data_IF_502766348778
#
_entry.id   IF_502766348778
#
_cell.length_a   1.000
_cell.length_b   1.000
_cell.length_c   1.000
_cell.angle_alpha   90.00
_cell.angle_beta   90.00
_cell.angle_gamma   90.00
#
_symmetry.space_group_name_H-M   'P 1'
#
loop_
_entity.id
_entity.type
_entity.pdbx_description
1 polymer ?
#
# COMPACT_ATOMS: atom_id res chain seq x y z
N UNK A 1 32.11 23.11 84.75
CA UNK A 1 33.47 22.61 84.81
C UNK A 1 33.78 22.04 83.65
N UNK A 2 34.11 22.57 82.44
CA UNK A 2 34.72 21.30 81.23
C UNK A 2 33.71 20.17 80.61
N UNK A 3 33.79 20.17 79.41
CA UNK A 3 35.10 20.55 77.87
C UNK A 3 34.27 20.14 76.68
N UNK A 4 34.20 20.37 75.88
CA UNK A 4 34.21 20.47 73.97
C UNK A 4 34.20 19.57 73.32
N UNK A 5 34.08 19.50 72.39
CA UNK A 5 34.23 18.97 71.38
C UNK A 5 33.41 17.94 70.92
N UNK A 6 33.14 16.88 69.28
CA UNK A 6 33.59 17.30 68.39
C UNK A 6 32.87 16.29 67.48
N UNK A 7 32.23 16.35 66.17
CA UNK A 7 32.31 15.89 64.84
C UNK A 7 31.77 14.59 65.28
N UNK A 8 30.84 13.65 64.53
CA UNK A 8 30.77 12.97 63.27
C UNK A 8 29.46 13.07 62.70
N UNK A 9 29.35 12.83 61.53
CA UNK A 9 27.90 11.97 60.84
C UNK A 9 27.42 11.04 61.10
N UNK A 10 26.10 11.08 61.14
CA UNK A 10 25.01 9.96 60.65
C UNK A 10 23.21 10.43 60.07
N UNK A 11 23.48 10.00 58.64
CA UNK A 11 22.45 10.48 58.07
C UNK A 11 21.29 9.35 58.72
N UNK A 12 20.13 10.08 58.15
CA UNK A 12 18.90 9.42 57.90
C UNK A 12 17.50 9.51 58.27
N UNK A 13 16.93 10.44 57.96
CA UNK A 13 14.88 10.20 57.97
C UNK A 13 14.73 10.91 59.02
N UNK A 14 13.91 11.75 58.37
CA UNK A 14 12.36 12.11 59.00
C UNK A 14 11.54 12.64 57.99
N UNK A 15 10.58 11.39 57.78
CA UNK A 15 8.99 12.11 56.64
C UNK A 15 8.13 13.38 57.62
N UNK A 16 7.90 14.20 57.13
CA UNK A 16 6.76 14.71 57.31
C UNK A 16 5.85 15.80 56.86
N UNK A 17 5.63 16.35 55.29
CA UNK A 17 3.81 16.11 55.86
C UNK A 17 2.98 17.15 55.35
N UNK A 18 2.45 16.95 54.48
CA UNK A 18 1.32 18.00 53.83
C UNK A 18 1.79 19.23 53.01
N UNK A 19 1.37 19.73 52.20
CA UNK A 19 -0.37 20.35 51.59
C UNK A 19 -0.14 20.75 50.38
N UNK A 20 -1.09 20.30 49.59
CA UNK A 20 -2.14 20.43 48.68
C UNK A 20 -1.46 21.51 46.98
N UNK A 21 -1.14 20.95 46.50
CA UNK A 21 -1.24 21.30 45.02
C UNK A 21 -2.26 20.82 44.01
N UNK A 22 -3.85 21.14 44.34
CA UNK A 22 -4.53 20.33 42.91
C UNK A 22 -3.83 20.98 41.22
N UNK A 23 -3.02 19.81 40.69
CA UNK A 23 -3.28 20.31 39.31
C UNK A 23 -4.60 19.29 38.76
N UNK A 24 -4.70 20.38 37.54
CA UNK A 24 -6.36 19.13 36.62
C UNK A 24 -5.12 18.47 35.97
N UNK A 25 -4.92 17.51 36.30
CA UNK A 25 -4.16 16.05 35.01
C UNK A 25 -5.59 16.63 33.96
N UNK A 26 -4.95 17.13 33.37
CA UNK A 26 -5.50 17.30 31.29
C UNK A 26 -5.24 15.61 31.27
N UNK A 27 -5.89 14.93 31.13
CA UNK A 27 -6.10 13.28 30.26
C UNK A 27 -5.98 13.57 29.05
N UNK A 28 -5.06 13.80 28.31
CA UNK A 28 -5.30 14.27 26.87
C UNK A 28 -5.56 12.43 26.38
N UNK A 29 -6.50 12.34 25.87
CA UNK A 29 -7.51 11.08 25.36
C UNK A 29 -6.53 11.21 24.03
N UNK A 30 -5.96 10.56 23.90
CA UNK A 30 -5.08 9.99 22.16
C UNK A 30 -5.80 9.43 21.16
N UNK A 31 -6.64 11.10 20.97
CA UNK A 31 -7.56 10.28 19.80
C UNK A 31 -6.87 10.18 18.70
N UNK A 32 -6.84 8.76 18.03
CA UNK A 32 -6.30 8.27 17.10
C UNK A 32 -7.57 8.13 16.67
N UNK A 33 -7.17 9.70 15.53
CA UNK A 33 -7.65 9.89 14.23
C UNK A 33 -6.69 9.49 13.23
N UNK A 34 -6.51 8.81 12.28
CA UNK A 34 -5.26 8.91 11.77
C UNK A 34 -5.96 10.17 10.59
N UNK A 35 -5.55 11.32 11.28
CA UNK A 35 -5.96 12.87 10.20
C UNK A 35 -4.11 12.01 8.72
N UNK A 36 -4.37 12.31 8.00
CA UNK A 36 -4.06 12.37 6.85
C UNK A 36 -3.53 13.64 6.74
N UNK A 37 -2.80 14.00 7.63
CA UNK A 37 -1.87 15.33 7.29
C UNK A 37 -1.48 15.78 6.41
N UNK A 38 -1.63 16.37 5.73
CA UNK A 38 -0.88 16.88 4.53
C UNK A 38 -0.52 18.21 5.11
N UNK A 39 0.83 18.41 5.30
CA UNK A 39 1.38 19.41 5.62
C UNK A 39 1.54 21.01 4.42
N UNK A 40 1.49 22.34 5.17
CA UNK A 40 1.11 23.18 4.20
C UNK A 40 2.22 23.47 3.34
N UNK A 41 3.22 22.47 3.77
CA UNK A 41 4.59 22.72 2.29
C UNK A 41 4.41 21.53 1.24
N UNK A 42 3.41 20.73 1.98
CA UNK A 42 3.37 19.21 0.75
C UNK A 42 2.21 20.09 -0.27
N UNK A 43 1.02 20.36 0.06
CA UNK A 43 -0.04 21.14 -0.09
C UNK A 43 -0.13 22.48 -1.51
N UNK A 44 1.17 22.97 -1.22
CA UNK A 44 1.84 24.21 -1.60
C UNK A 44 2.51 23.51 -3.12
N UNK A 45 3.45 22.43 -2.64
CA UNK A 45 4.27 21.49 -3.95
C UNK A 45 3.19 20.79 -4.67
N UNK A 46 1.59 20.40 -4.13
CA UNK A 46 0.21 19.81 -4.67
C UNK A 46 -0.07 20.60 -6.02
N UNK A 47 -0.17 21.87 -5.09
CA UNK A 47 -0.92 22.74 -6.02
C UNK A 47 0.11 23.61 -7.28
N UNK A 48 1.28 22.96 -7.25
CA UNK A 48 2.31 23.38 -8.18
C UNK A 48 2.53 22.09 -9.20
N UNK A 49 2.01 21.24 -8.93
CA UNK A 49 2.25 19.61 -9.40
C UNK A 49 0.97 19.77 -11.18
N UNK A 50 1.11 18.41 -11.70
CA UNK A 50 0.35 19.26 -12.99
C UNK A 50 -1.20 18.28 -12.59
N UNK A 51 -2.10 19.14 -12.95
CA UNK A 51 -3.59 18.84 -12.80
C UNK A 51 -3.69 17.63 -13.83
N UNK A 52 -4.25 16.32 -13.60
CA UNK A 52 -4.56 15.76 -14.36
C UNK A 52 -5.99 16.07 -15.23
N UNK A 53 -7.20 16.65 -14.95
CA UNK A 53 -8.02 17.29 -15.36
C UNK A 53 -7.48 18.51 -16.33
N UNK A 54 -6.84 19.26 -15.80
CA UNK A 54 -7.02 20.36 -16.60
C UNK A 54 -5.62 20.35 -17.25
N UNK A 55 -4.45 19.70 -17.07
CA UNK A 55 -3.23 20.31 -17.63
C UNK A 55 -2.48 18.78 -18.67
N UNK A 56 -2.99 17.46 -18.18
CA UNK A 56 -2.82 16.36 -18.85
C UNK A 56 -3.51 15.82 -19.78
N UNK A 57 -5.10 15.23 -19.02
CA UNK A 57 -5.89 14.86 -20.19
C UNK A 57 -6.38 15.30 -20.66
N UNK A 58 -6.76 14.72 -22.29
CA UNK A 58 -7.01 15.46 -23.23
C UNK A 58 -6.38 16.31 -24.23
N UNK A 59 -4.90 16.67 -23.69
CA UNK A 59 -4.10 17.25 -23.93
C UNK A 59 -3.32 17.14 -25.80
N UNK A 60 -2.71 17.67 -26.26
CA UNK A 60 -1.96 16.99 -27.68
C UNK A 60 -0.52 16.90 -26.99
N UNK A 61 0.33 16.12 -27.01
CA UNK A 61 1.57 16.19 -27.24
C UNK A 61 2.37 16.60 -28.63
N UNK A 62 3.25 17.37 -28.76
CA UNK A 62 4.15 17.61 -29.59
C UNK A 62 5.38 16.95 -29.23
N UNK A 63 6.24 17.07 -30.20
CA UNK A 63 8.05 16.80 -30.25
C UNK A 63 8.31 18.32 -30.62
N UNK A 64 9.45 18.31 -30.45
CA UNK A 64 11.17 19.27 -29.85
C UNK A 64 10.81 20.19 -31.49
N UNK A 65 9.82 19.18 -32.71
CA UNK A 65 10.05 20.07 -34.28
C UNK A 65 8.78 20.52 -33.95
N UNK A 66 7.87 20.64 -33.14
CA UNK A 66 6.67 20.89 -32.72
C UNK A 66 5.66 20.22 -33.95
N UNK A 67 6.03 18.88 -34.21
CA UNK A 67 4.82 17.89 -34.80
C UNK A 67 3.76 17.05 -33.43
N UNK A 68 3.07 17.23 -33.89
CA UNK A 68 1.78 16.31 -33.13
C UNK A 68 2.24 15.06 -32.85
N UNK A 69 2.39 14.55 -31.88
CA UNK A 69 3.15 13.17 -31.22
C UNK A 69 1.87 11.86 -31.12
N UNK A 70 1.07 12.74 -30.31
CA UNK A 70 -0.65 12.35 -29.75
C UNK A 70 -1.60 12.78 -28.88
N UNK A 71 -2.30 11.90 -28.68
CA UNK A 71 -3.16 13.19 -27.43
C UNK A 71 -3.20 12.03 -26.22
N UNK A 72 -3.29 12.73 -24.92
CA UNK A 72 -3.62 12.39 -23.98
C UNK A 72 -4.52 11.52 -23.46
N UNK A 73 -5.13 10.37 -23.28
CA UNK A 73 -5.49 9.68 -23.30
C UNK A 73 -6.67 9.37 -22.00
N UNK A 74 -5.18 8.65 -20.97
CA UNK A 74 -5.38 8.56 -19.34
C UNK A 74 -3.64 8.94 -18.82
N UNK A 75 -4.17 9.00 -17.45
CA UNK A 75 -2.91 8.73 -16.72
C UNK A 75 -2.75 7.17 -15.49
N UNK A 76 -1.79 6.11 -15.71
CA UNK A 76 -1.50 5.12 -14.92
C UNK A 76 -0.93 5.50 -13.83
N UNK A 77 -1.08 5.77 -12.33
CA UNK A 77 -0.13 5.14 -11.37
C UNK A 77 -0.03 4.33 -10.86
N UNK A 78 1.08 3.87 -10.53
CA UNK A 78 2.03 2.67 -10.26
C UNK A 78 2.12 2.27 -9.03
N UNK A 79 1.12 2.03 -8.20
CA UNK A 79 1.25 1.52 -6.57
C UNK A 79 2.77 0.79 -6.36
N UNK A 80 3.34 0.37 -6.99
CA UNK A 80 4.48 -0.51 -6.57
C UNK A 80 5.65 0.29 -6.71
N UNK A 81 5.84 1.11 -7.97
CA UNK A 81 7.11 1.75 -8.55
C UNK A 81 6.79 3.05 -8.32
N UNK A 82 6.28 3.96 -8.27
CA UNK A 82 5.76 5.42 -7.86
C UNK A 82 6.18 6.20 -9.10
N UNK A 83 6.17 5.57 -9.84
CA UNK A 83 6.21 6.00 -11.55
C UNK A 83 4.89 6.28 -12.12
N UNK A 84 4.34 7.74 -12.60
CA UNK A 84 3.27 7.93 -13.56
C UNK A 84 3.39 7.71 -14.77
N UNK A 85 2.74 6.63 -15.60
CA UNK A 85 2.34 7.22 -17.05
C UNK A 85 1.13 7.42 -17.65
N UNK A 86 1.21 8.52 -18.52
CA UNK A 86 0.63 9.17 -19.88
C UNK A 86 0.23 8.17 -20.54
N UNK A 87 -0.99 7.71 -20.82
CA UNK A 87 -1.38 6.63 -21.88
C UNK A 87 -1.73 7.39 -22.95
N UNK A 88 -0.75 7.63 -24.40
CA UNK A 88 -0.63 8.55 -25.23
C UNK A 88 -1.48 7.63 -26.38
N UNK A 89 -2.69 8.13 -27.14
CA UNK A 89 -3.28 7.77 -27.72
C UNK A 89 -1.95 8.36 -29.56
N UNK A 90 -1.41 7.04 -29.79
CA UNK A 90 0.00 7.63 -31.06
C UNK A 90 -1.16 7.20 -32.60
N UNK A 91 -1.27 8.23 -33.33
CA UNK A 91 -1.06 7.99 -34.80
C UNK A 91 -2.25 7.23 -35.12
N UNK A 92 -2.80 7.94 -36.02
CA UNK A 92 -4.34 7.93 -36.17
C UNK A 92 -4.83 8.89 -37.02
N UNK A 93 -4.83 9.87 -38.38
CA UNK A 93 -6.03 10.38 -38.42
C UNK A 93 -7.31 9.59 -39.21
N UNK A 94 -8.40 9.54 -38.04
CA UNK A 94 -9.68 8.80 -38.77
C UNK A 94 -9.66 7.64 -39.31
N UNK A 95 -9.52 6.84 -38.49
CA UNK A 95 -10.09 5.47 -39.06
C UNK A 95 -9.12 4.17 -38.96
N UNK A 96 -8.24 4.37 -39.41
CA UNK A 96 -7.39 3.20 -39.47
C UNK A 96 -5.68 3.53 -38.41
N UNK A 97 -5.16 2.42 -37.78
CA UNK A 97 -3.71 2.29 -36.96
C UNK A 97 -3.75 2.86 -35.90
N UNK A 98 -4.63 3.81 -35.11
CA UNK A 98 -4.16 4.12 -33.91
C UNK A 98 -4.38 3.06 -32.67
N UNK A 99 -3.13 2.63 -32.40
CA UNK A 99 -2.85 2.38 -30.37
C UNK A 99 -2.24 3.03 -29.65
N UNK A 100 -2.55 2.64 -28.55
CA UNK A 100 -2.34 3.56 -27.19
C UNK A 100 -0.98 3.06 -26.95
N UNK A 101 0.02 3.95 -26.37
CA UNK A 101 1.04 3.63 -25.89
C UNK A 101 1.51 4.07 -24.28
N UNK A 102 1.89 3.37 -23.64
CA UNK A 102 2.21 3.96 -22.20
C UNK A 102 3.63 4.87 -22.09
N UNK A 103 3.87 6.18 -21.76
CA UNK A 103 4.66 6.88 -21.42
C UNK A 103 5.26 7.37 -20.17
N UNK A 104 6.63 7.27 -19.63
CA UNK A 104 6.41 7.50 -18.60
C UNK A 104 6.17 9.19 -17.90
N UNK A 105 5.64 9.76 -17.58
CA UNK A 105 5.76 11.62 -17.21
C UNK A 105 6.80 12.18 -17.70
N UNK A 106 7.99 11.59 -16.52
CA UNK A 106 9.40 11.99 -16.79
C UNK A 106 9.26 12.80 -17.91
N UNK A 107 9.37 12.18 -18.73
CA UNK A 107 9.22 12.28 -20.61
C UNK A 107 8.74 13.44 -21.56
N UNK A 108 7.99 13.58 -20.99
CA UNK A 108 6.81 14.82 -20.88
C UNK A 108 7.45 16.46 -19.94
N UNK A 109 7.55 17.03 -20.90
CA UNK A 109 7.68 18.98 -20.67
C UNK A 109 6.50 19.50 -20.99
N UNK A 110 6.25 20.42 -20.17
CA UNK A 110 5.32 21.77 -20.51
C UNK A 110 6.13 22.32 -20.67
N UNK A 111 6.12 23.36 -21.55
CA UNK A 111 6.47 24.25 -22.47
C UNK A 111 5.78 25.55 -22.57
N UNK A 112 5.34 26.13 -21.71
CA UNK A 112 4.23 27.24 -22.10
C UNK A 112 2.58 27.10 -22.21
N UNK A 113 2.09 26.10 -21.35
CA UNK A 113 0.94 25.12 -21.40
C UNK A 113 0.75 24.25 -22.68
N UNK A 114 2.35 24.05 -23.21
CA UNK A 114 2.12 22.33 -24.17
C UNK A 114 2.82 21.79 -23.82
N UNK A 115 2.17 20.37 -23.92
CA UNK A 115 3.20 19.18 -23.38
C UNK A 115 4.07 18.70 -24.62
N UNK A 116 5.57 18.89 -24.58
CA UNK A 116 6.17 18.40 -25.21
C UNK A 116 6.74 17.03 -25.01
N UNK A 117 7.18 16.12 -25.48
CA UNK A 117 8.12 15.23 -25.60
C UNK A 117 8.93 15.36 -26.21
N UNK A 118 10.46 15.37 -25.95
CA UNK A 118 11.66 15.36 -26.71
C UNK A 118 12.35 14.29 -27.25
N UNK A 119 12.78 14.50 -28.32
CA UNK A 119 13.19 13.25 -29.14
C UNK A 119 12.20 12.28 -30.03
N UNK A 120 10.54 12.50 -29.77
CA UNK A 120 9.73 11.65 -30.34
C UNK A 120 9.26 11.73 -31.59
N UNK A 121 9.49 10.83 -32.45
CA UNK A 121 9.58 11.13 -34.34
C UNK A 121 8.19 10.10 -34.04
N UNK A 122 7.19 10.67 -35.23
CA UNK A 122 6.17 9.29 -35.62
C UNK A 122 6.43 8.19 -35.72
N UNK A 123 7.66 7.81 -36.27
CA UNK A 123 8.08 6.26 -36.23
C UNK A 123 8.90 5.78 -34.90
N UNK A 124 9.04 6.19 -34.45
CA UNK A 124 9.50 5.82 -33.16
C UNK A 124 8.43 5.45 -32.05
N UNK A 125 7.33 6.26 -31.95
CA UNK A 125 5.72 5.46 -31.59
C UNK A 125 5.55 4.65 -32.23
N UNK A 126 5.20 4.51 -33.22
CA UNK A 126 4.68 3.30 -34.08
C UNK A 126 5.33 2.20 -33.58
N UNK A 127 6.76 2.46 -33.45
CA UNK A 127 8.00 1.27 -32.64
C UNK A 127 7.61 0.84 -31.13
N UNK A 128 6.89 1.71 -30.45
CA UNK A 128 6.58 1.46 -29.36
C UNK A 128 5.90 0.30 -29.18
N UNK A 129 5.83 -0.54 -27.98
CA UNK A 129 4.63 -1.61 -27.48
C UNK A 129 3.29 -1.17 -27.35
N UNK A 130 2.39 -1.52 -27.91
CA UNK A 130 1.09 -1.68 -27.63
C UNK A 130 0.73 -1.54 -25.78
N UNK A 131 0.06 -0.38 -25.63
CA UNK A 131 -0.69 -0.77 -24.22
C UNK A 131 -1.90 -1.22 -24.58
N UNK A 132 -2.44 -2.05 -23.94
CA UNK A 132 -3.48 -2.67 -23.46
C UNK A 132 -4.12 -2.81 -21.92
N UNK A 133 -5.36 -2.05 -21.67
CA UNK A 133 -5.90 -1.93 -20.77
C UNK A 133 -5.42 -3.56 -19.59
N UNK A 134 -5.42 -3.63 -18.71
CA UNK A 134 -6.01 -5.17 -18.44
C UNK A 134 -7.33 -5.30 -18.00
N UNK A 135 -7.45 -6.61 -19.06
CA UNK A 135 -9.02 -6.96 -19.17
C UNK A 135 -9.08 -7.53 -17.55
N UNK A 136 -10.76 -7.34 -17.02
CA UNK A 136 -11.08 -8.27 -16.01
C UNK A 136 -10.49 -9.46 -15.61
N UNK A 137 -10.47 -10.37 -16.87
CA UNK A 137 -9.60 -11.58 -16.53
C UNK A 137 -8.13 -11.58 -15.93
N UNK A 138 -7.38 -10.15 -16.49
CA UNK A 138 -5.82 -10.23 -16.28
C UNK A 138 -5.80 -9.88 -14.59
N UNK A 139 -6.79 -9.08 -14.35
CA UNK A 139 -6.90 -8.37 -12.74
C UNK A 139 -7.98 -10.06 -12.24
N UNK A 140 -8.48 -10.65 -12.49
CA UNK A 140 -9.36 -11.64 -11.47
C UNK A 140 -7.83 -12.88 -11.71
N UNK A 141 -6.80 -13.01 -12.62
CA UNK A 141 -6.05 -14.10 -12.64
C UNK A 141 -5.03 -13.60 -11.99
N UNK A 142 -4.47 -12.63 -11.77
CA UNK A 142 -3.71 -11.56 -10.90
C UNK A 142 -4.06 -11.30 -9.44
N UNK A 143 -5.72 -11.35 -9.07
CA UNK A 143 -6.23 -11.82 -7.85
C UNK A 143 -6.25 -12.91 -6.98
N UNK A 144 -6.77 -13.69 -8.02
CA UNK A 144 -6.22 -15.23 -7.80
C UNK A 144 -5.10 -15.63 -7.40
N UNK A 145 -4.00 -15.55 -8.23
CA UNK A 145 -2.60 -15.84 -7.58
C UNK A 145 -2.21 -15.09 -6.72
N UNK A 146 -2.26 -13.68 -5.96
CA UNK A 146 -2.11 -13.04 -4.86
C UNK A 146 -2.65 -14.09 -3.28
N UNK A 147 -3.85 -14.28 -3.87
CA UNK A 147 -4.46 -15.18 -2.92
C UNK A 147 -4.03 -16.70 -2.63
N UNK A 148 -3.39 -17.31 -3.82
CA UNK A 148 -2.84 -18.65 -3.65
C UNK A 148 -1.36 -18.37 -3.06
N UNK A 149 -0.88 -17.10 -3.17
CA UNK A 149 0.52 -17.35 -2.70
C UNK A 149 0.24 -17.06 -1.13
N UNK A 150 -0.77 -15.86 -0.80
CA UNK A 150 -1.17 -16.22 0.98
C UNK A 150 -1.58 -17.14 1.33
N UNK A 151 -2.42 -18.42 0.50
CA UNK A 151 -2.84 -19.52 1.56
C UNK A 151 -1.79 -20.07 1.39
N UNK A 152 -0.99 -20.17 0.63
CA UNK A 152 0.71 -21.41 1.05
C UNK A 152 1.50 -20.54 1.40
N UNK A 153 1.87 -19.36 1.80
CA UNK A 153 2.07 -18.89 3.22
C UNK A 153 1.49 -18.61 4.19
N UNK A 154 0.09 -19.41 4.80
CA UNK A 154 -0.64 -19.71 5.77
C UNK A 154 -0.04 -21.44 6.13
N UNK A 155 -0.20 -21.86 4.85
CA UNK A 155 0.28 -23.58 4.89
C UNK A 155 1.43 -23.88 5.23
N UNK A 156 2.50 -22.92 4.70
CA UNK A 156 4.04 -23.02 5.27
C UNK A 156 4.19 -22.74 6.72
N UNK A 157 3.46 -21.69 7.62
CA UNK A 157 3.00 -20.72 8.75
C UNK A 157 2.88 -22.50 9.75
N UNK A 158 1.47 -22.69 9.01
CA UNK A 158 1.18 -24.10 10.17
C UNK A 158 2.09 -25.09 10.26
N UNK A 159 2.95 -25.45 8.79
CA UNK A 159 4.21 -26.62 9.05
C UNK A 159 4.66 -25.90 9.95
N UNK A 160 5.04 -24.57 10.00
CA UNK A 160 6.46 -24.28 11.25
C UNK A 160 6.05 -24.31 12.53
N UNK A 161 4.60 -24.16 12.87
CA UNK A 161 3.78 -24.00 14.12
C UNK A 161 3.91 -25.52 14.72
N UNK A 162 3.38 -26.77 13.48
CA UNK A 162 3.64 -27.92 14.10
C UNK A 162 5.00 -28.21 14.28
N UNK A 163 6.14 -27.71 14.04
CA UNK A 163 7.24 -28.16 14.27
C UNK A 163 7.80 -27.64 16.08
N UNK A 164 7.07 -26.24 16.01
CA UNK A 164 7.87 -25.23 17.17
C UNK A 164 6.72 -26.03 18.34
N UNK A 165 5.38 -26.33 17.83
CA UNK A 165 4.45 -27.26 19.45
C UNK A 165 4.97 -28.61 19.32
N UNK A 166 5.89 -29.73 18.48
CA UNK A 166 6.48 -30.75 18.84
C UNK A 166 7.76 -30.38 19.60
N UNK A 167 8.92 -29.26 19.45
CA UNK A 167 9.43 -28.52 19.98
C UNK A 167 9.59 -28.21 21.34
N UNK A 168 7.89 -28.22 22.26
CA UNK A 168 7.38 -27.23 23.03
C UNK A 168 7.33 -28.21 24.31
N UNK A 169 7.67 -27.76 25.99
CA UNK A 169 6.92 -27.85 26.37
C UNK A 169 5.63 -27.99 26.90
N UNK A 170 4.77 -28.95 27.69
CA UNK A 170 2.83 -28.66 27.40
C UNK A 170 2.13 -27.51 27.54
N UNK A 171 2.54 -26.41 28.31
CA UNK A 171 2.24 -25.27 28.96
C UNK A 171 2.38 -24.10 27.55
N UNK A 172 3.48 -24.43 26.77
CA UNK A 172 3.65 -23.57 25.51
C UNK A 172 3.10 -24.44 24.26
N UNK A 173 3.06 -25.44 23.97
CA UNK A 173 2.65 -26.45 22.83
C UNK A 173 0.97 -26.36 23.42
N UNK A 174 0.43 -26.28 24.12
CA UNK A 174 -1.23 -25.45 24.03
C UNK A 174 -1.19 -24.19 23.80
N UNK A 175 -0.59 -23.29 24.00
CA UNK A 175 -0.75 -21.86 23.09
C UNK A 175 -0.45 -22.16 21.39
N UNK A 176 0.33 -23.06 21.37
CA UNK A 176 0.72 -23.27 19.70
C UNK A 176 -0.17 -23.69 19.27
N UNK A 177 -1.07 -25.09 19.55
CA UNK A 177 -2.20 -25.15 18.93
C UNK A 177 -3.13 -24.76 19.32
N UNK A 178 -4.09 -24.02 20.12
CA UNK A 178 -4.55 -22.49 19.70
C UNK A 178 -4.32 -21.88 18.78
N UNK A 179 -2.95 -21.22 18.18
CA UNK A 179 -2.70 -20.57 16.98
C UNK A 179 -2.78 -21.27 15.90
N UNK A 180 -2.00 -22.79 15.90
CA UNK A 180 -2.65 -23.90 14.85
C UNK A 180 -4.32 -23.69 14.63
N UNK A 181 -4.67 -23.92 15.59
CA UNK A 181 -6.34 -24.71 14.95
C UNK A 181 -6.63 -22.96 14.57
N UNK A 182 -6.60 -21.93 15.12
CA UNK A 182 -6.87 -20.51 14.68
C UNK A 182 -6.41 -20.36 12.94
N UNK A 183 -5.28 -20.06 12.67
CA UNK A 183 -4.63 -20.86 11.54
C UNK A 183 -5.34 -21.49 10.59
N UNK A 184 -5.30 -22.50 11.09
CA UNK A 184 -5.88 -23.87 10.10
C UNK A 184 -7.60 -23.45 9.58
N UNK A 185 -8.25 -22.93 10.57
CA UNK A 185 -9.72 -22.19 10.64
C UNK A 185 -9.57 -21.15 8.97
N UNK A 186 -8.49 -20.23 9.47
CA UNK A 186 -8.31 -19.09 8.36
C UNK A 186 -8.13 -19.84 7.48
N UNK A 187 -6.99 -20.35 6.96
CA UNK A 187 -6.68 -20.88 5.43
C UNK A 187 -7.67 -21.60 4.99
N UNK A 188 -8.62 -22.24 5.47
CA UNK A 188 -9.43 -23.34 5.22
C UNK A 188 -10.61 -22.49 4.75
N UNK A 189 -10.95 -20.72 5.37
CA UNK A 189 -11.71 -20.31 4.93
C UNK A 189 -11.53 -19.28 3.57
N UNK A 190 -10.27 -19.24 3.88
CA UNK A 190 -9.59 -18.41 2.50
C UNK A 190 -9.67 -19.40 1.05
N UNK A 191 -9.06 -20.68 1.33
CA UNK A 191 -9.33 -21.42 0.40
C UNK A 191 -10.79 -22.01 -0.14
N UNK A 192 -11.77 -21.94 0.76
CA UNK A 192 -13.14 -22.06 0.56
C UNK A 192 -13.53 -21.06 -0.40
N UNK A 193 -13.29 -19.66 -0.23
CA UNK A 193 -13.85 -18.43 -0.88
C UNK A 193 -12.72 -18.43 -1.88
N UNK A 194 -11.27 -18.45 -2.16
CA UNK A 194 -11.09 -18.53 -3.02
C UNK A 194 -11.10 -19.67 -4.40
N UNK A 195 -11.85 -20.99 -3.99
CA UNK A 195 -12.43 -22.53 -4.81
C UNK A 195 -13.45 -21.47 -5.13
N UNK A 196 -15.10 -20.86 -4.27
CA UNK A 196 -15.98 -20.02 -4.56
C UNK A 196 -15.86 -18.59 -6.15
N UNK A 197 -14.47 -18.44 -5.85
CA UNK A 197 -13.98 -17.16 -6.70
C UNK A 197 -13.73 -17.91 -8.27
N UNK A 198 -12.59 -19.00 -8.20
CA UNK A 198 -12.56 -19.42 -9.16
C UNK A 198 -13.26 -20.62 -10.42
N UNK A 199 -15.03 -20.52 -9.16
CA UNK A 199 -15.93 -21.09 -10.07
C UNK A 199 -16.99 -20.55 -10.32
N UNK A 200 -16.70 -18.86 -10.12
CA UNK A 200 -17.76 -18.19 -10.18
C UNK A 200 -17.10 -17.32 -11.63
N UNK A 201 -18.55 -17.01 -12.61
CA UNK A 201 -17.99 -16.82 -14.05
C UNK A 201 -17.69 -15.28 -13.81
N UNK A 202 -16.52 -14.99 -15.35
CA UNK A 202 -16.00 -13.99 -15.14
C UNK A 202 -16.52 -12.57 -15.07
N UNK A 203 -18.53 -12.66 -15.25
CA UNK A 203 -19.23 -11.56 -15.26
C UNK A 203 -19.46 -11.04 -13.08
N UNK A 204 -19.14 -12.18 -12.61
CA UNK A 204 -19.39 -11.98 -11.55
C UNK A 204 -18.27 -11.93 -9.76
N UNK A 205 -17.07 -12.36 -10.51
CA UNK A 205 -15.89 -12.23 -9.86
C UNK A 205 -15.94 -11.34 -8.12
N UNK A 206 -16.26 -9.59 -8.97
CA UNK A 206 -16.16 -8.71 -8.27
C UNK A 206 -17.00 -9.20 -7.06
N UNK A 207 -17.90 -10.04 -6.85
CA UNK A 207 -18.72 -9.71 -5.76
C UNK A 207 -18.35 -10.65 -4.64
N UNK A 208 -17.00 -11.52 -5.18
CA UNK A 208 -16.07 -12.38 -4.07
C UNK A 208 -14.90 -11.59 -4.12
N UNK A 209 -14.25 -10.92 -4.47
CA UNK A 209 -13.52 -10.18 -4.29
C UNK A 209 -13.00 -9.32 -2.83
N UNK A 210 -14.48 -8.44 -2.47
CA UNK A 210 -14.14 -8.36 -0.73
C UNK A 210 -14.47 -9.59 -0.53
N UNK A 211 -14.96 -10.41 -0.14
CA UNK A 211 -15.12 -11.72 0.91
C UNK A 211 -13.65 -12.71 0.79
N UNK A 212 -12.99 -12.95 -0.75
CA UNK A 212 -11.39 -13.35 -0.59
C UNK A 212 -10.66 -12.01 0.08
N UNK A 213 -10.61 -10.78 -0.21
CA UNK A 213 -9.78 -9.74 -0.04
C UNK A 213 -9.66 -10.24 1.88
N UNK A 214 -11.19 -9.80 2.63
CA UNK A 214 -11.61 -10.10 3.92
C UNK A 214 -10.42 -11.17 4.39
N UNK A 215 -10.87 -12.60 4.21
CA UNK A 215 -10.34 -13.87 4.49
C UNK A 215 -8.94 -13.59 4.16
N UNK A 216 -8.17 -13.40 3.06
CA UNK A 216 -6.39 -13.15 2.71
C UNK A 216 -6.39 -12.14 4.18
N UNK A 217 -6.91 -11.24 4.16
CA UNK A 217 -6.33 -10.11 4.89
C UNK A 217 -6.47 -10.41 6.86
N UNK A 218 -7.50 -11.37 6.80
CA UNK A 218 -7.61 -12.56 8.05
C UNK A 218 -6.33 -13.39 8.72
N UNK A 219 -6.28 -13.79 7.26
CA UNK A 219 -5.32 -15.06 7.07
C UNK A 219 -3.63 -14.32 7.71
N UNK A 220 -3.26 -13.39 6.89
CA UNK A 220 -1.93 -12.48 7.23
C UNK A 220 -2.41 -12.25 8.54
N UNK A 221 -3.06 -11.48 8.86
CA UNK A 221 -3.06 -11.12 10.33
C UNK A 221 -2.98 -11.78 11.42
N UNK A 222 -3.28 -13.58 11.16
CA UNK A 222 -3.21 -14.64 12.13
C UNK A 222 -1.77 -15.08 12.10
N UNK A 223 -1.06 -15.43 10.72
CA UNK A 223 0.30 -15.54 10.18
C UNK A 223 1.33 -14.95 10.65
N UNK A 224 0.96 -13.20 10.62
CA UNK A 224 1.90 -12.26 11.62
C UNK A 224 1.74 -12.25 13.08
N UNK A 225 0.89 -12.78 13.71
CA UNK A 225 0.73 -12.95 15.09
C UNK A 225 1.19 -14.30 15.62
N UNK A 226 0.98 -15.25 14.70
CA UNK A 226 1.45 -16.87 15.12
C UNK A 226 3.45 -16.89 14.89
N UNK A 227 4.17 -15.85 14.03
CA UNK A 227 5.45 -15.85 13.56
C UNK A 227 6.02 -14.97 14.45
N UNK A 228 4.90 -13.50 15.21
CA UNK A 228 5.88 -12.94 15.33
C UNK A 228 6.30 -12.50 17.01
#
# INVERSE_FOLDING_TARGET
MKRTLSRLSLATLIVAGAFGSMAPATAQVAGGSTSVDVSVSESTRLAMGWSVKKTLLGKTIYNDTGQKVGKVEDLIIAPDRNVSYVIVGAGGFVGIGRHDVAVPVSQIQDRAGKLVMAGATPDTIKGMPVFTYASDNTKRDAFIDAADKDIAKGRAALVTLDKRAAASLAEARAKIDVEITALQADVRGAEGKLAALKQASEARWHDFEAEVNAATARLRKTIDRALG
#
